data_IF_301778882312
#
_entry.id   IF_301778882312
#
_cell.length_a   1.000
_cell.length_b   1.000
_cell.length_c   1.000
_cell.angle_alpha   90.00
_cell.angle_beta   90.00
_cell.angle_gamma   90.00
#
_symmetry.space_group_name_H-M   'P 1'
#
loop_
_entity.id
_entity.type
_entity.pdbx_description
1 polymer ?
#
# COMPACT_ATOMS: atom_id res chain seq x y z
N UNK A 1 7.96 11.63 39.42
CA UNK A 1 8.89 10.19 39.08
C UNK A 1 8.06 9.10 38.74
N UNK A 2 7.45 9.13 37.84
CA UNK A 2 6.29 7.68 37.24
C UNK A 2 7.40 6.41 37.63
N UNK A 3 7.09 5.49 38.49
CA UNK A 3 7.79 4.32 38.65
C UNK A 3 8.20 3.45 37.06
N UNK A 4 9.20 3.59 37.02
CA UNK A 4 10.04 2.90 35.61
C UNK A 4 9.30 0.92 35.29
N UNK A 5 8.66 0.49 36.28
CA UNK A 5 7.57 -0.30 36.46
C UNK A 5 6.52 -0.20 35.77
N UNK A 6 5.98 1.14 36.05
CA UNK A 6 4.34 1.32 35.40
C UNK A 6 4.94 1.92 34.62
N UNK A 7 5.57 2.39 33.76
CA UNK A 7 5.76 3.17 32.43
C UNK A 7 5.99 1.48 31.60
N UNK A 8 6.40 1.12 31.87
CA UNK A 8 6.55 -0.94 31.08
C UNK A 8 5.11 -1.12 31.01
N UNK A 9 4.52 -1.23 31.89
CA UNK A 9 3.12 -1.87 32.29
C UNK A 9 2.23 -1.31 31.08
N UNK A 10 2.32 0.20 31.21
CA UNK A 10 1.29 1.00 30.22
C UNK A 10 1.79 0.90 28.91
N UNK A 11 3.05 0.66 28.44
CA UNK A 11 3.50 0.56 27.27
C UNK A 11 3.05 -0.96 26.56
N UNK A 12 3.55 -1.94 27.50
CA UNK A 12 2.93 -3.29 27.14
C UNK A 12 1.09 -3.44 26.84
N UNK A 13 0.32 -2.63 27.88
CA UNK A 13 -1.03 -2.53 27.46
C UNK A 13 -1.38 -2.12 26.30
N UNK A 14 -0.83 -1.01 25.74
CA UNK A 14 -1.35 -0.37 24.81
C UNK A 14 -0.91 -1.06 23.43
N UNK A 15 0.94 -1.74 23.63
CA UNK A 15 0.53 -2.82 22.58
C UNK A 15 -0.06 -3.90 22.92
N UNK A 16 -0.52 -4.85 23.59
CA UNK A 16 -1.44 -5.87 23.58
C UNK A 16 -2.72 -5.55 22.71
N UNK A 17 -3.19 -4.06 23.37
CA UNK A 17 -4.79 -3.49 22.90
C UNK A 17 -4.74 -3.51 21.32
N UNK A 18 -3.33 -2.49 20.96
CA UNK A 18 -3.40 -2.48 19.60
C UNK A 18 -3.14 -3.42 18.22
N UNK A 19 -2.47 -4.49 19.06
CA UNK A 19 -1.95 -5.77 18.57
C UNK A 19 -3.16 -6.57 18.33
N UNK A 20 -4.41 -6.56 19.49
CA UNK A 20 -5.78 -7.00 19.90
C UNK A 20 -6.87 -6.88 18.67
N UNK A 21 -6.18 -5.13 18.69
CA UNK A 21 -7.55 -4.48 17.24
C UNK A 21 -6.92 -4.72 16.14
N UNK A 22 -5.80 -5.13 15.88
CA UNK A 22 -5.19 -5.55 14.56
C UNK A 22 -6.06 -7.22 14.56
N UNK A 23 -5.98 -7.77 14.99
CA UNK A 23 -6.12 -9.23 14.74
C UNK A 23 -8.20 -9.22 15.10
N UNK A 24 -8.77 -8.19 15.58
CA UNK A 24 -9.90 -8.24 15.13
C UNK A 24 -10.19 -7.54 13.74
N UNK A 25 -9.86 -6.87 13.26
CA UNK A 25 -10.19 -6.07 11.90
C UNK A 25 -9.70 -7.29 11.06
N UNK A 26 -8.33 -7.88 11.14
CA UNK A 26 -7.48 -9.24 10.00
C UNK A 26 -9.04 -10.00 9.58
N UNK A 27 -9.30 -10.92 11.47
CA UNK A 27 -10.65 -11.51 11.14
C UNK A 27 -11.69 -10.88 10.92
N UNK A 28 -12.60 -9.31 10.83
CA UNK A 28 -13.23 -9.35 10.51
C UNK A 28 -13.22 -8.77 8.74
N UNK A 29 -11.81 -8.65 8.06
CA UNK A 29 -12.02 -8.93 6.57
C UNK A 29 -11.78 -9.78 6.32
N UNK A 30 -11.58 -11.13 6.66
CA UNK A 30 -11.66 -12.34 6.49
C UNK A 30 -13.32 -12.85 6.25
N UNK A 31 -14.00 -12.47 6.96
CA UNK A 31 -15.57 -12.70 7.26
C UNK A 31 -16.47 -11.70 6.59
N UNK A 32 -16.18 -10.38 6.43
CA UNK A 32 -17.16 -9.55 5.40
C UNK A 32 -17.06 -9.95 4.02
N UNK A 33 -18.12 -9.94 3.11
CA UNK A 33 -18.18 -9.69 1.58
C UNK A 33 -18.24 -8.66 0.94
N UNK A 34 -19.12 -7.67 1.79
CA UNK A 34 -18.71 -6.31 1.20
C UNK A 34 -17.15 -6.06 0.97
N UNK A 35 -16.96 -5.61 -0.70
CA UNK A 35 -15.87 -4.77 -0.98
C UNK A 35 -15.44 -3.63 -0.47
N UNK A 36 -16.60 -2.88 -0.42
CA UNK A 36 -16.26 -1.08 -0.12
C UNK A 36 -16.11 -1.88 1.90
N UNK A 37 -16.65 -2.22 2.57
CA UNK A 37 -16.27 -2.80 3.81
C UNK A 37 -14.97 -3.23 3.80
N UNK A 38 -14.62 -4.11 2.79
CA UNK A 38 -13.19 -4.82 3.01
C UNK A 38 -11.83 -3.94 3.06
N UNK A 39 -12.06 -3.19 1.87
CA UNK A 39 -11.10 -1.80 1.48
C UNK A 39 -10.82 -0.99 2.60
N UNK A 40 -12.62 -0.48 3.26
CA UNK A 40 -12.43 0.38 4.49
C UNK A 40 -11.92 -0.37 5.55
N UNK A 41 -11.73 -1.26 5.91
CA UNK A 41 -10.97 -1.97 7.20
C UNK A 41 -9.90 -2.43 6.94
N UNK A 42 -9.27 -2.05 5.82
CA UNK A 42 -7.95 -2.34 5.10
C UNK A 42 -7.06 -1.59 5.71
N UNK A 43 -7.64 -0.23 5.41
CA UNK A 43 -7.39 1.17 5.62
C UNK A 43 -7.28 1.69 6.85
N UNK A 44 -8.09 0.97 7.56
CA UNK A 44 -8.33 1.03 9.39
C UNK A 44 -7.06 -0.07 9.65
N UNK A 45 -7.11 -0.77 9.37
CA UNK A 45 -5.84 -2.16 9.75
C UNK A 45 -4.53 -1.21 9.40
N UNK A 46 -4.34 -0.50 8.16
CA UNK A 46 -2.65 0.11 8.16
C UNK A 46 -2.73 1.41 9.19
N UNK A 47 -4.13 1.77 9.68
CA UNK A 47 -3.74 3.46 10.05
C UNK A 47 -3.26 2.29 11.55
N UNK A 48 -3.81 1.48 12.09
CA UNK A 48 -3.76 1.01 13.31
C UNK A 48 -2.01 0.44 13.20
N UNK A 49 -2.39 -0.28 12.73
CA UNK A 49 -0.36 -0.69 12.42
C UNK A 49 0.62 0.59 12.77
N UNK A 50 0.28 1.70 11.75
CA UNK A 50 1.05 3.08 11.65
C UNK A 50 0.91 3.55 12.81
N UNK A 51 0.02 3.89 14.04
CA UNK A 51 -0.06 3.89 15.57
C UNK A 51 0.71 2.87 16.29
N UNK A 52 1.43 1.95 15.88
CA UNK A 52 1.49 0.44 16.11
C UNK A 52 3.00 1.19 15.79
N UNK A 53 3.36 1.30 15.02
CA UNK A 53 4.94 1.30 14.93
C UNK A 53 5.58 2.73 15.42
N UNK A 54 4.69 3.69 15.74
CA UNK A 54 4.89 4.94 16.49
C UNK A 54 5.50 4.37 17.85
N UNK A 55 4.18 3.23 18.39
CA UNK A 55 4.29 3.36 19.79
C UNK A 55 5.80 2.51 20.07
N UNK A 56 6.08 1.58 18.95
CA UNK A 56 7.45 0.70 18.99
C UNK A 56 8.50 1.67 18.44
N UNK A 57 8.80 3.15 18.34
CA UNK A 57 9.59 4.29 18.04
C UNK A 57 10.04 4.32 16.50
N UNK A 58 9.37 3.55 15.69
CA UNK A 58 9.57 3.27 14.04
C UNK A 58 8.87 4.03 13.21
N UNK A 59 9.20 5.59 13.90
CA UNK A 59 7.77 6.92 13.03
C UNK A 59 8.19 6.69 11.97
N UNK A 60 9.28 6.55 10.99
CA UNK A 60 9.39 6.72 9.26
C UNK A 60 8.26 5.50 9.15
N UNK A 61 8.52 4.23 9.51
CA UNK A 61 7.70 3.19 9.04
C UNK A 61 6.47 3.55 9.30
N UNK A 62 6.15 3.94 10.64
CA UNK A 62 4.57 4.38 10.53
C UNK A 62 4.26 5.64 9.46
N UNK A 63 4.89 6.44 8.90
CA UNK A 63 4.79 7.71 8.24
C UNK A 63 4.57 6.84 6.90
N UNK A 64 5.37 5.83 6.47
CA UNK A 64 4.99 5.37 4.91
C UNK A 64 4.13 4.55 5.14
N UNK A 65 3.26 3.55 6.39
CA UNK A 65 3.02 2.72 6.67
C UNK A 65 1.35 3.82 6.06
N UNK A 66 1.40 4.76 6.81
CA UNK A 66 0.05 5.53 7.15
C UNK A 66 -0.20 6.30 5.34
N UNK A 67 0.58 6.63 4.95
CA UNK A 67 0.65 7.46 3.50
C UNK A 67 0.16 6.04 2.37
N UNK A 68 0.53 5.26 2.60
CA UNK A 68 0.84 3.80 1.48
C UNK A 68 -0.42 3.12 1.55
N UNK A 69 -0.13 2.56 3.11
CA UNK A 69 -1.10 1.42 3.78
C UNK A 69 -2.58 2.17 3.40
N UNK A 70 -2.51 3.07 4.01
CA UNK A 70 -3.95 3.74 4.30
C UNK A 70 -4.30 4.56 3.65
N UNK A 71 -3.37 5.35 2.86
CA UNK A 71 -3.34 6.43 2.12
C UNK A 71 -3.68 5.74 0.62
N UNK A 72 -2.61 6.10 0.26
CA UNK A 72 -2.80 5.37 -1.24
C UNK A 72 -3.96 4.21 -1.67
N UNK A 73 -3.14 2.82 -1.35
CA UNK A 73 -3.95 1.69 -1.11
C UNK A 73 -5.67 1.54 -1.52
N UNK A 74 -5.60 2.33 -0.17
CA UNK A 74 -7.20 2.65 -0.22
C UNK A 74 -7.64 3.50 -1.32
N UNK A 75 -7.28 4.59 -1.91
CA UNK A 75 -7.41 4.94 -2.67
C UNK A 75 -7.47 5.05 -4.36
N UNK A 76 -6.73 3.48 -4.72
CA UNK A 76 -6.31 2.96 -6.09
C UNK A 76 -7.74 1.50 -5.78
N UNK A 77 -7.80 1.08 -4.89
CA UNK A 77 -8.89 0.15 -4.31
C UNK A 77 -9.74 0.00 -4.34
N UNK A 78 -10.70 1.64 -3.77
CA UNK A 78 -11.62 2.37 -4.17
C UNK A 78 -11.97 3.02 -5.70
N UNK A 79 -11.10 3.16 -6.09
CA UNK A 79 -10.88 3.30 -7.89
C UNK A 79 -10.86 2.48 -8.65
N UNK A 80 -10.18 1.19 -7.94
CA UNK A 80 -10.44 -0.20 -9.04
C UNK A 80 -12.13 -0.73 -8.82
N UNK A 81 -12.86 -0.44 -7.25
CA UNK A 81 -13.98 -0.99 -7.07
C UNK A 81 -14.92 0.09 -8.15
N UNK A 82 -15.08 1.30 -8.36
CA UNK A 82 -15.77 1.98 -9.37
C UNK A 82 -15.50 1.13 -10.87
N UNK A 83 -14.91 0.37 -10.98
CA UNK A 83 -14.60 -0.67 -12.47
C UNK A 83 -15.36 -1.90 -12.00
N UNK A 84 -15.14 -2.32 -11.15
CA UNK A 84 -15.67 -3.77 -10.35
C UNK A 84 -16.83 -4.01 -9.43
N UNK A 85 -17.35 -5.29 -9.44
CA UNK A 85 -18.51 -6.03 -8.22
C UNK A 85 -18.18 -5.17 -6.79
N UNK A 86 -19.55 -4.76 -6.56
CA UNK A 86 -19.38 -4.55 -4.72
C UNK A 86 -19.00 -5.60 -3.92
N UNK A 87 -19.41 -6.73 -4.28
CA UNK A 87 -19.79 -7.88 -3.58
C UNK A 87 -19.02 -9.41 -4.02
N UNK A 88 -18.15 -9.98 -3.08
CA UNK A 88 -17.49 -11.17 -3.55
C UNK A 88 -18.40 -12.41 -3.88
N UNK A 89 -18.10 -13.07 -4.98
CA UNK A 89 -18.90 -13.97 -5.39
C UNK A 89 -18.54 -15.27 -4.49
N UNK A 90 -19.81 -15.77 -4.68
CA UNK A 90 -20.71 -17.11 -3.32
C UNK A 90 -19.83 -18.24 -4.02
N UNK A 91 -18.43 -18.77 -2.85
CA UNK A 91 -17.72 -20.21 -3.14
C UNK A 91 -18.72 -20.89 -2.31
N UNK A 92 -18.04 -22.37 -2.94
CA UNK A 92 -18.84 -23.74 -2.94
C UNK A 92 -18.15 -23.72 -1.24
N UNK A 93 -18.50 -24.59 -0.45
CA UNK A 93 -18.31 -24.86 1.15
C UNK A 93 -16.79 -25.24 0.91
N UNK A 94 -16.51 -26.83 -0.06
CA UNK A 94 -15.45 -27.66 -0.35
C UNK A 94 -14.35 -26.68 -0.89
N UNK A 95 -14.43 -25.42 -1.58
CA UNK A 95 -13.42 -25.11 -2.11
C UNK A 95 -12.83 -23.88 -1.08
N UNK A 96 -13.37 -23.64 0.00
CA UNK A 96 -12.86 -23.07 0.96
C UNK A 96 -11.95 -24.06 2.12
N UNK A 97 -11.85 -25.24 1.91
CA UNK A 97 -10.52 -25.48 2.38
C UNK A 97 -9.48 -25.73 2.17
N UNK A 98 -9.39 -25.89 0.96
CA UNK A 98 -7.81 -25.91 0.32
C UNK A 98 -7.12 -23.97 0.95
N UNK A 99 -7.76 -22.95 0.52
CA UNK A 99 -7.13 -22.05 1.47
C UNK A 99 -7.12 -22.12 2.42
N UNK A 100 -8.01 -22.33 3.50
CA UNK A 100 -8.26 -22.36 5.19
C UNK A 100 -6.70 -23.37 5.55
N UNK A 101 -6.51 -24.92 4.74
CA UNK A 101 -5.33 -25.01 5.24
C UNK A 101 -4.17 -24.58 4.81
N UNK A 102 -3.80 -24.06 3.58
CA UNK A 102 -2.53 -23.23 3.15
C UNK A 102 -2.72 -22.30 4.17
N UNK A 103 -3.42 -21.49 4.88
CA UNK A 103 -3.19 -20.22 5.55
C UNK A 103 -3.23 -20.66 7.40
N UNK A 104 -3.39 -21.66 7.62
CA UNK A 104 -2.95 -21.91 8.84
C UNK A 104 -1.52 -23.07 8.94
N UNK A 105 -1.45 -23.82 7.33
CA UNK A 105 -0.33 -23.88 7.68
C UNK A 105 0.72 -23.22 7.44
N UNK A 106 0.57 -21.85 6.58
CA UNK A 106 1.82 -20.72 6.64
C UNK A 106 1.56 -19.95 8.80
N UNK A 107 0.63 -20.00 8.92
CA UNK A 107 0.44 -19.62 10.24
C UNK A 107 1.33 -20.52 11.34
N UNK A 108 0.74 -21.27 11.67
CA UNK A 108 2.33 -22.38 12.19
C UNK A 108 3.53 -22.38 11.76
N UNK A 109 3.47 -22.30 10.58
CA UNK A 109 4.94 -22.05 10.28
C UNK A 109 6.02 -20.74 10.41
N UNK A 110 5.37 -19.52 10.31
CA UNK A 110 5.31 -18.44 11.28
C UNK A 110 5.92 -18.38 12.58
N UNK A 111 4.87 -19.13 13.52
CA UNK A 111 5.02 -19.43 15.02
C UNK A 111 6.00 -20.23 14.90
N UNK A 112 6.24 -21.22 14.04
CA UNK A 112 7.25 -21.85 14.59
C UNK A 112 8.76 -21.22 14.35
N UNK A 113 8.94 -20.36 13.33
CA UNK A 113 9.89 -19.53 12.61
C UNK A 113 10.09 -18.52 14.23
N UNK A 114 9.44 -17.93 15.14
CA UNK A 114 9.32 -16.75 15.12
C UNK A 114 9.91 -17.44 16.85
N UNK A 115 9.88 -18.60 17.38
CA UNK A 115 10.69 -19.81 18.27
C UNK A 115 12.32 -19.60 18.41
N UNK A 116 12.72 -19.21 17.25
CA UNK A 116 14.23 -18.92 17.10
C UNK A 116 14.44 -17.39 16.99
N UNK A 117 13.83 -16.38 16.92
CA UNK A 117 13.88 -14.77 17.22
C UNK A 117 14.33 -14.39 18.59
N UNK A 118 15.23 -13.73 18.89
CA UNK A 118 15.68 -13.47 19.56
C UNK A 118 14.41 -12.45 20.40
N UNK A 119 14.76 -12.55 22.60
CA UNK A 119 13.80 -12.24 22.78
C UNK A 119 13.48 -10.50 22.88
N UNK A 120 12.33 -10.01 22.73
CA UNK A 120 12.09 -8.88 22.77
C UNK A 120 12.85 -7.71 23.24
N UNK A 121 13.95 -6.26 22.73
CA UNK A 121 14.96 -6.00 23.57
C UNK A 121 15.95 -6.51 24.56
N UNK A 122 16.53 -7.85 23.99
CA UNK A 122 17.50 -8.50 24.34
C UNK A 122 18.88 -7.79 23.82
N UNK A 123 19.60 -7.14 24.73
CA UNK A 123 20.74 -5.82 24.64
C UNK A 123 21.89 -6.90 23.80
N UNK A 124 22.05 -8.38 23.56
CA UNK A 124 23.02 -8.86 23.26
C UNK A 124 22.46 -9.59 21.96
N UNK A 125 21.14 -9.48 21.24
CA UNK A 125 20.89 -9.53 20.12
C UNK A 125 21.55 -9.00 18.91
N UNK A 126 21.31 -9.50 17.75
CA UNK A 126 22.48 -9.40 16.96
C UNK A 126 22.47 -8.12 16.27
N UNK A 127 20.96 -7.64 16.26
CA UNK A 127 20.38 -6.00 16.14
C UNK A 127 20.82 -5.30 16.69
N UNK A 128 21.03 -5.42 18.25
CA UNK A 128 21.10 -4.38 19.22
C UNK A 128 22.81 -4.32 19.15
N UNK A 129 23.43 -5.31 18.90
CA UNK A 129 25.41 -5.45 19.28
C UNK A 129 26.34 -5.22 17.59
N UNK A 130 25.46 -5.44 16.09
CA UNK A 130 25.64 -5.40 15.05
C UNK A 130 25.30 -4.04 14.38
N UNK A 131 25.70 -3.82 13.33
CA UNK A 131 25.86 -3.12 12.36
C UNK A 131 24.70 -1.70 12.69
N UNK A 132 23.59 -1.92 13.12
CA UNK A 132 22.48 -1.13 14.02
C UNK A 132 23.22 -0.09 14.99
N UNK A 133 23.88 -0.80 15.61
CA UNK A 133 24.55 -0.01 16.81
C UNK A 133 25.49 1.27 16.11
N UNK A 134 26.51 0.32 14.90
CA UNK A 134 27.19 1.12 14.72
C UNK A 134 27.02 2.29 14.14
N UNK A 135 25.77 2.23 13.06
CA UNK A 135 25.09 3.36 12.78
C UNK A 135 24.64 4.14 13.34
N UNK A 136 23.93 3.83 14.35
CA UNK A 136 24.02 5.08 15.41
C UNK A 136 25.33 5.64 16.47
N UNK A 137 26.37 4.88 16.47
CA UNK A 137 27.34 5.66 17.20
C UNK A 137 28.02 6.61 15.80
N UNK A 138 28.00 6.12 14.45
CA UNK A 138 28.80 7.24 13.53
C UNK A 138 28.08 8.27 12.51
N UNK A 139 26.72 8.27 12.64
CA UNK A 139 26.22 8.23 11.43
C UNK A 139 26.08 10.03 11.55
N UNK A 140 26.58 10.79 12.79
CA UNK A 140 26.56 12.27 12.86
C UNK A 140 27.99 12.74 12.10
N UNK A 141 29.15 11.73 12.49
CA UNK A 141 30.51 12.27 11.86
C UNK A 141 30.36 12.14 10.51
N UNK A 142 29.96 10.54 9.94
CA UNK A 142 29.66 10.33 8.78
C UNK A 142 28.75 10.96 7.39
N UNK A 143 27.72 11.39 7.81
CA UNK A 143 26.61 12.22 7.24
C UNK A 143 26.24 13.41 7.73
N UNK A 144 26.43 13.53 8.48
CA UNK A 144 25.83 15.37 9.35
C UNK A 144 23.95 15.22 9.39
N UNK A 145 23.70 14.22 9.08
CA UNK A 145 22.08 13.89 8.66
C UNK A 145 21.53 13.72 10.08
N UNK A 146 20.74 14.21 10.85
CA UNK A 146 20.09 13.97 12.19
C UNK A 146 18.93 12.59 12.28
N UNK A 147 18.49 12.39 11.63
CA UNK A 147 17.88 11.18 11.32
C UNK A 147 18.78 10.12 10.85
N UNK A 148 18.99 8.95 11.78
CA UNK A 148 19.37 7.46 11.33
C UNK A 148 19.04 7.13 10.54
N UNK A 149 17.75 6.43 10.34
CA UNK A 149 16.94 5.89 8.88
C UNK A 149 16.86 6.26 8.10
N UNK A 150 16.81 7.95 7.79
CA UNK A 150 16.79 8.74 6.49
C UNK A 150 18.84 8.62 5.96
N UNK A 151 19.11 8.44 6.74
CA UNK A 151 21.28 8.12 6.91
C UNK A 151 21.29 6.74 5.97
N UNK A 152 20.93 6.03 6.95
CA UNK A 152 20.83 4.47 6.46
C UNK A 152 20.06 4.19 4.85
N UNK A 153 19.11 4.58 4.63
CA UNK A 153 18.25 4.66 3.06
C UNK A 153 18.75 5.01 2.47
N UNK A 154 19.65 6.48 2.42
CA UNK A 154 20.15 7.91 1.72
C UNK A 154 21.69 7.30 1.39
N UNK A 155 22.40 6.85 2.68
CA UNK A 155 23.95 6.92 2.59
C UNK A 155 24.60 5.29 2.42
N UNK A 156 24.27 4.32 3.84
CA UNK A 156 25.01 3.82 3.98
C UNK A 156 24.62 2.18 3.16
N UNK A 157 22.92 2.02 3.17
CA UNK A 157 22.42 1.40 1.91
C UNK A 157 21.24 2.12 1.04
N UNK A 158 22.12 2.97 0.42
CA UNK A 158 21.53 4.25 -0.87
C UNK A 158 20.90 2.96 -1.60
N UNK A 159 21.97 1.94 -2.49
CA UNK A 159 22.01 0.72 -3.39
C UNK A 159 20.46 -0.02 -3.46
N UNK A 160 20.17 -0.33 -2.42
CA UNK A 160 18.82 -0.65 -2.03
C UNK A 160 17.90 0.12 -1.88
N UNK A 161 17.80 1.33 -1.56
CA UNK A 161 16.75 2.21 -1.68
C UNK A 161 16.71 2.66 -3.73
N UNK A 162 17.38 2.73 -3.74
CA UNK A 162 17.91 2.51 -5.54
C UNK A 162 17.41 1.69 -6.52
N UNK A 163 17.39 0.46 -5.89
CA UNK A 163 16.54 -0.51 -5.99
C UNK A 163 14.91 -0.86 -6.05
N UNK A 164 14.49 -0.29 -5.06
CA UNK A 164 13.11 -0.33 -4.53
C UNK A 164 12.48 0.44 -5.28
N UNK A 165 13.32 1.56 -5.50
CA UNK A 165 12.42 2.86 -6.05
C UNK A 165 12.64 2.65 -7.27
N UNK A 166 13.57 1.72 -8.00
CA UNK A 166 13.27 1.61 -9.54
C UNK A 166 12.26 0.59 -10.38
N UNK A 167 12.08 -0.60 -8.69
CA UNK A 167 11.12 -1.50 -9.00
C UNK A 167 9.49 -0.44 -8.71
N UNK A 168 9.32 0.26 -7.84
CA UNK A 168 8.28 1.45 -8.15
C UNK A 168 7.73 2.07 -8.81
N UNK A 169 8.79 2.67 -9.81
CA UNK A 169 8.88 3.03 -10.66
C UNK A 169 8.53 2.54 -12.11
N UNK A 170 8.80 1.18 -12.11
CA UNK A 170 8.47 0.55 -12.96
C UNK A 170 6.57 -0.37 -13.09
N UNK A 171 7.11 -0.19 -12.32
CA UNK A 171 5.47 -0.78 -11.39
C UNK A 171 4.54 0.28 -11.84
N UNK A 172 4.92 1.49 -11.74
CA UNK A 172 3.94 2.48 -11.81
C UNK A 172 3.78 2.75 -13.56
N UNK A 173 5.05 2.58 -14.31
CA UNK A 173 5.29 2.90 -15.68
C UNK A 173 4.00 1.59 -16.42
N UNK A 174 4.09 0.50 -15.84
CA UNK A 174 3.37 -1.00 -16.23
C UNK A 174 2.03 -0.69 -16.28
N UNK A 175 1.84 0.50 -15.31
CA UNK A 175 0.17 0.12 -14.86
C UNK A 175 -0.17 1.34 -15.70
N UNK A 176 0.44 2.74 -16.15
CA UNK A 176 0.54 3.53 -17.29
C UNK A 176 0.23 2.96 -18.40
N UNK A 177 0.44 2.53 -18.79
CA UNK A 177 1.33 1.94 -19.85
C UNK A 177 -0.08 1.11 -20.17
N UNK A 178 -0.62 -0.01 -19.16
CA UNK A 178 -1.97 -0.91 -19.36
C UNK A 178 -3.20 -0.19 -19.16
N UNK A 179 -3.19 1.52 -18.64
CA UNK A 179 -4.40 2.16 -18.67
C UNK A 179 -4.58 2.64 -19.88
N UNK A 180 -3.67 2.89 -20.92
CA UNK A 180 -3.47 3.45 -22.17
C UNK A 180 -3.45 4.81 -22.02
N UNK A 181 -2.68 5.42 -21.66
CA UNK A 181 -2.00 6.54 -22.47
C UNK A 181 -1.19 6.67 -23.68
N UNK A 182 -0.82 5.42 -24.41
CA UNK A 182 -0.90 5.50 -25.96
C UNK A 182 -2.01 4.92 -26.55
N UNK A 183 -2.87 4.02 -26.51
CA UNK A 183 -4.13 3.74 -27.32
C UNK A 183 -4.73 4.52 -27.27
N UNK A 184 -5.92 5.11 -26.68
CA UNK A 184 -6.84 5.94 -26.31
C UNK A 184 -6.57 7.06 -26.93
N UNK A 185 -5.42 7.49 -27.14
CA UNK A 185 -4.85 8.84 -27.50
C UNK A 185 -4.60 8.63 -29.19
N UNK A 186 -3.76 7.57 -29.40
CA UNK A 186 -3.38 7.27 -30.66
C UNK A 186 -4.81 6.89 -31.62
N UNK A 187 -5.72 6.11 -31.00
CA UNK A 187 -7.38 5.71 -31.72
C UNK A 187 -7.76 7.10 -31.88
N UNK A 188 -7.82 8.37 -30.86
CA UNK A 188 -8.44 9.08 -30.86
C UNK A 188 -7.74 10.39 -32.75
N UNK A 189 -6.81 10.36 -32.37
CA UNK A 189 -5.98 10.46 -33.05
C UNK A 189 -6.28 10.63 -35.23
N UNK A 190 -5.96 9.59 -34.66
CA UNK A 190 -6.59 8.37 -36.33
C UNK A 190 -7.68 9.02 -36.46
N UNK A 191 -9.22 8.78 -35.83
CA UNK A 191 -10.41 9.25 -35.85
C UNK A 191 -10.47 10.70 -36.08
N UNK A 192 -9.39 11.75 -35.77
CA UNK A 192 -9.90 12.69 -36.07
C UNK A 192 -8.96 13.13 -37.75
N UNK A 193 -7.94 12.41 -38.00
CA UNK A 193 -7.08 13.08 -39.16
C UNK A 193 -8.93 12.06 -40.80
N UNK A 194 -9.08 10.74 -39.96
CA UNK A 194 -10.00 10.60 -41.15
C UNK A 194 -11.48 11.38 -41.83
N UNK A 195 -11.78 12.42 -40.67
CA UNK A 195 -12.77 13.48 -40.83
C UNK A 195 -12.38 14.43 -42.08
N UNK A 196 -12.06 13.96 -43.65
CA UNK A 196 -11.81 14.77 -44.67
C UNK A 196 -13.56 16.10 -44.45
N UNK A 197 -12.96 17.03 -44.53
CA UNK A 197 -14.51 18.03 -44.51
C UNK A 197 -15.51 17.05 -45.81
N UNK A 198 -16.82 16.84 -45.47
CA UNK A 198 -17.56 17.17 -46.71
C UNK A 198 -17.63 17.89 -47.45
N UNK A 199 -17.51 18.11 -48.91
CA UNK A 199 -17.44 19.28 -50.04
C UNK A 199 -18.98 19.88 -49.38
N UNK A 200 -19.44 20.98 -49.03
CA UNK A 200 -20.93 21.28 -48.48
C UNK A 200 -21.52 21.01 -49.97
N UNK A 201 -22.64 20.47 -50.19
CA UNK A 201 -23.56 20.81 -51.18
C UNK A 201 -23.94 22.28 -51.15
N UNK A 202 -24.11 22.66 -52.51
CA UNK A 202 -24.13 24.20 -53.53
C UNK A 202 -26.15 23.71 -53.16
N UNK A 203 -26.87 24.47 -52.53
CA UNK A 203 -27.94 24.11 -52.43
C UNK A 203 -28.50 24.76 -54.29
N UNK A 204 -29.46 24.17 -54.53
CA UNK A 204 -30.12 24.78 -55.90
C UNK A 204 -30.50 25.89 -56.05
N UNK A 205 -30.52 26.88 -56.79
CA UNK A 205 -31.48 28.35 -56.88
C UNK A 205 -32.65 27.97 -57.02
N UNK A 206 -33.69 28.27 -56.56
CA UNK A 206 -35.00 28.17 -56.40
C UNK A 206 -35.29 29.38 -57.76
N UNK A 207 -35.58 28.59 -58.76
CA UNK A 207 -36.39 29.37 -60.13
C UNK A 207 -37.46 30.22 -59.15
N UNK A 208 -37.46 31.16 -59.52
CA UNK A 208 -38.73 32.51 -59.34
C UNK A 208 -39.40 32.18 -60.41
N UNK A 209 -40.44 31.60 -60.52
CA UNK A 209 -41.79 31.54 -61.89
C UNK A 209 -42.93 31.26 -61.26
N UNK A 210 -43.63 32.03 -60.95
CA UNK A 210 -45.12 31.95 -61.39
C UNK A 210 -46.03 33.85 -60.48
N UNK A 211 -45.90 33.94 -61.78
CA UNK A 211 -47.16 35.49 -61.71
C UNK A 211 -47.97 35.80 -60.77
N UNK A 212 -48.14 37.19 -60.58
CA UNK A 212 -49.05 38.01 -60.70
C UNK A 212 -48.53 39.79 -61.20
#
# INVERSE_FOLDING_TARGET
MSDPVQADIGLALVNILLLGILFVVALSIARIRSLFAIVMLSGVYSLVSAVWYVVVDAVDVAFTEAAVGAGMSTVVLLGAMLLTSRTVKPDKKFARLGPALVVIATGIMLIYASVDLPALGDPTSPVNTGVGLTYLQVNWADTGIPNVVTSVLGSYRGYDTLGETSVVFIAGLAVALLLGFGERSLADSIRKGDRLPTPRESEPAKDEDDAS
#
